data_IF_129939349989
#
_entry.id   IF_129939349989
#
_cell.length_a   1.000
_cell.length_b   1.000
_cell.length_c   1.000
_cell.angle_alpha   90.00
_cell.angle_beta   90.00
_cell.angle_gamma   90.00
#
_symmetry.space_group_name_H-M   'P 1'
#
loop_
_entity.id
_entity.type
_entity.pdbx_description
1 polymer ?
#
# COMPACT_ATOMS: atom_id res chain seq x y z
N UNK A 1 51.19 12.39 8.18
CA UNK A 1 50.38 11.35 8.77
C UNK A 1 48.93 11.79 9.20
N UNK A 2 47.81 11.94 8.14
CA UNK A 2 46.71 12.50 8.29
C UNK A 2 45.79 11.29 9.06
N UNK A 3 44.94 11.89 9.75
CA UNK A 3 44.05 11.35 10.94
C UNK A 3 42.95 11.68 9.98
N UNK A 4 42.56 12.10 8.99
CA UNK A 4 40.79 12.47 8.14
C UNK A 4 40.31 10.89 7.46
N UNK A 5 40.70 9.73 7.80
CA UNK A 5 40.65 8.80 6.20
C UNK A 5 39.25 7.63 6.74
N UNK A 6 39.43 7.63 8.09
CA UNK A 6 38.69 6.55 8.63
C UNK A 6 36.72 6.75 8.85
N UNK A 7 36.47 7.63 9.11
CA UNK A 7 34.86 8.65 9.37
C UNK A 7 34.40 8.53 8.12
N UNK A 8 35.11 9.18 7.01
CA UNK A 8 34.49 9.51 5.60
C UNK A 8 34.17 8.08 4.79
N UNK A 9 34.99 7.16 4.79
CA UNK A 9 34.74 5.65 4.60
C UNK A 9 33.80 5.17 5.19
N UNK A 10 33.51 4.92 6.46
CA UNK A 10 32.58 3.82 7.19
C UNK A 10 30.85 4.91 6.85
N UNK A 11 31.26 6.41 6.72
CA UNK A 11 29.94 7.42 6.41
C UNK A 11 29.54 6.87 4.61
N UNK A 12 30.52 6.77 3.90
CA UNK A 12 29.72 6.40 2.72
C UNK A 12 29.48 4.92 2.73
N UNK A 13 30.09 3.81 3.08
CA UNK A 13 29.43 2.82 3.30
C UNK A 13 28.72 2.22 3.90
N UNK A 14 28.17 2.59 5.27
CA UNK A 14 26.59 2.95 5.69
C UNK A 14 25.67 3.06 5.10
N UNK A 15 25.98 4.46 4.00
CA UNK A 15 24.99 5.03 2.82
C UNK A 15 24.89 4.17 2.05
N UNK A 16 25.62 3.18 1.73
CA UNK A 16 25.81 2.51 0.80
C UNK A 16 24.91 1.50 0.75
N UNK A 17 24.76 0.88 2.01
CA UNK A 17 24.21 -0.39 2.42
C UNK A 17 22.93 0.34 2.68
N UNK A 18 22.71 1.80 3.39
CA UNK A 18 21.33 2.00 3.73
C UNK A 18 20.81 1.94 1.92
N UNK A 19 21.02 2.68 1.10
CA UNK A 19 20.58 2.87 -0.26
C UNK A 19 20.41 1.45 -0.97
N UNK A 20 21.27 0.48 -0.98
CA UNK A 20 21.49 -0.94 -1.46
C UNK A 20 19.86 -1.78 -0.83
N UNK A 21 19.81 -1.73 0.56
CA UNK A 21 18.63 -1.67 1.16
C UNK A 21 17.37 -1.25 0.66
N UNK A 22 17.23 0.12 0.62
CA UNK A 22 15.85 0.78 -0.27
C UNK A 22 15.75 0.44 -1.55
N UNK A 23 16.60 0.72 -2.25
CA UNK A 23 16.54 -0.33 -3.76
C UNK A 23 15.22 -1.63 -3.66
N UNK A 24 16.15 -2.53 -3.34
CA UNK A 24 15.47 -3.60 -3.32
C UNK A 24 14.15 -3.37 -1.94
N UNK A 25 14.15 -3.09 -1.17
CA UNK A 25 12.12 -2.60 -0.43
C UNK A 25 11.50 -1.69 -1.63
N UNK A 26 12.18 -0.99 -2.36
CA UNK A 26 11.59 -0.23 -3.70
C UNK A 26 11.04 -1.54 -4.68
N UNK A 27 11.69 -1.98 -5.02
CA UNK A 27 11.48 -3.65 -5.70
C UNK A 27 10.53 -4.31 -5.35
N UNK A 28 10.78 -4.93 -4.10
CA UNK A 28 9.85 -5.62 -3.28
C UNK A 28 8.42 -4.87 -3.21
N UNK A 29 8.47 -3.27 -3.15
CA UNK A 29 7.28 -3.28 -2.64
C UNK A 29 6.52 -2.51 -4.14
N UNK A 30 6.97 -2.64 -5.36
CA UNK A 30 6.67 -2.43 -6.81
C UNK A 30 6.21 -4.07 -7.36
N UNK A 31 6.45 -5.31 -6.87
CA UNK A 31 6.12 -6.37 -6.97
C UNK A 31 4.41 -6.71 -6.21
N UNK A 32 5.05 -5.94 -4.89
CA UNK A 32 3.29 -6.02 -3.84
C UNK A 32 2.23 -5.13 -4.83
N UNK A 33 2.92 -3.92 -5.28
CA UNK A 33 2.02 -2.87 -5.78
C UNK A 33 1.07 -3.86 -7.27
N UNK A 34 1.74 -4.20 -8.06
CA UNK A 34 1.70 -4.72 -9.21
C UNK A 34 0.65 -6.17 -8.61
N UNK A 35 1.19 -7.01 -7.48
CA UNK A 35 0.00 -8.08 -7.63
C UNK A 35 -1.65 -7.64 -6.62
N UNK A 36 -1.38 -6.08 -6.06
CA UNK A 36 -2.50 -5.70 -5.41
C UNK A 36 -3.41 -5.20 -6.58
N UNK A 37 -2.61 -4.85 -7.80
CA UNK A 37 -3.94 -4.71 -9.08
C UNK A 37 -4.77 -6.21 -9.20
N UNK A 38 -3.70 -7.15 -9.55
CA UNK A 38 -4.28 -8.94 -9.90
C UNK A 38 -5.51 -9.03 -9.37
N UNK A 39 -5.54 -8.22 -7.69
CA UNK A 39 -6.99 -8.10 -7.13
C UNK A 39 -7.75 -7.95 -6.72
N UNK A 40 -7.73 -6.48 -7.81
CA UNK A 40 -8.49 -5.54 -8.33
C UNK A 40 -8.31 -4.08 -6.66
N UNK A 41 -7.53 -4.37 -6.22
CA UNK A 41 -6.56 -2.96 -4.97
C UNK A 41 -6.00 -2.57 -5.90
N UNK A 42 -6.35 -1.09 -5.26
CA UNK A 42 -5.75 0.24 -6.23
C UNK A 42 -4.69 0.77 -5.22
N UNK A 43 -3.36 0.78 -5.99
CA UNK A 43 -2.47 1.67 -5.36
C UNK A 43 -2.47 3.04 -6.30
N UNK A 44 -1.88 4.00 -5.40
CA UNK A 44 -1.83 5.50 -5.66
C UNK A 44 -0.92 5.61 -6.68
N UNK A 45 -1.80 6.00 -8.09
CA UNK A 45 -0.96 5.95 -9.45
C UNK A 45 0.79 6.80 -9.54
N UNK A 46 0.86 7.86 -8.55
CA UNK A 46 2.07 8.81 -7.99
C UNK A 46 3.17 7.90 -7.56
N UNK A 47 2.99 7.16 -6.82
CA UNK A 47 3.87 6.03 -5.87
C UNK A 47 4.23 4.86 -7.15
N UNK A 48 3.19 4.71 -7.58
CA UNK A 48 3.54 3.49 -8.42
C UNK A 48 4.71 3.96 -9.81
N UNK A 49 4.76 5.18 -10.23
CA UNK A 49 5.38 5.66 -11.47
C UNK A 49 6.64 6.31 -10.62
N UNK A 50 6.72 6.92 -9.81
CA UNK A 50 7.94 6.71 -8.86
C UNK A 50 9.01 5.71 -8.40
N UNK A 51 8.21 4.80 -8.00
CA UNK A 51 9.14 3.36 -7.43
C UNK A 51 9.28 2.71 -8.60
N UNK A 52 8.57 2.69 -9.77
CA UNK A 52 9.08 2.23 -10.88
C UNK A 52 10.30 2.85 -11.58
N UNK A 53 10.41 3.96 -11.27
CA UNK A 53 11.33 5.04 -12.27
C UNK A 53 12.77 4.11 -11.25
N UNK A 54 12.67 4.70 -9.85
CA UNK A 54 13.62 4.19 -9.04
C UNK A 54 14.55 3.08 -9.58
N UNK A 55 13.46 1.65 -9.38
CA UNK A 55 13.83 0.49 -9.88
C UNK A 55 14.35 0.11 -10.83
N UNK A 56 13.56 0.89 -12.01
CA UNK A 56 13.87 0.85 -13.66
C UNK A 56 15.60 1.85 -13.81
N UNK A 57 15.76 2.58 -12.59
CA UNK A 57 17.58 3.05 -13.09
C UNK A 57 17.73 2.30 -12.63
N UNK A 58 18.01 1.64 -11.89
CA UNK A 58 18.99 0.70 -11.26
C UNK A 58 19.05 -0.99 -11.11
N UNK A 59 17.40 -1.06 -11.69
CA UNK A 59 17.75 -2.96 -12.08
C UNK A 59 17.22 -2.56 -13.48
N UNK A 60 17.48 -3.72 -14.58
CA UNK A 60 17.20 -3.86 -16.03
C UNK A 60 15.79 -4.52 -15.92
N UNK A 61 14.65 -3.89 -15.33
CA UNK A 61 12.96 -4.18 -15.77
C UNK A 61 12.29 -3.70 -16.73
N UNK A 62 11.73 -5.03 -17.61
CA UNK A 62 10.88 -4.52 -18.46
C UNK A 62 10.00 -3.25 -17.92
N UNK A 63 9.42 -2.61 -19.48
CA UNK A 63 8.23 -1.77 -19.36
C UNK A 63 7.17 -1.07 -18.74
N UNK A 64 6.58 -0.53 -17.33
CA UNK A 64 5.91 -1.30 -17.32
C UNK A 64 4.32 -0.82 -18.13
N UNK A 65 4.73 0.07 -19.01
CA UNK A 65 3.71 0.30 -19.74
C UNK A 65 2.98 -0.56 -20.69
N UNK A 66 3.50 -1.60 -20.60
CA UNK A 66 3.37 -3.60 -21.52
C UNK A 66 2.70 -3.23 -20.57
N UNK A 67 2.00 -3.70 -19.41
CA UNK A 67 0.89 -3.92 -18.65
C UNK A 67 -0.02 -2.86 -18.19
N UNK A 68 0.30 -1.45 -18.71
CA UNK A 68 -0.54 -0.32 -18.49
C UNK A 68 -2.05 -0.21 -18.56
N UNK A 69 -2.43 -0.74 -19.47
CA UNK A 69 -3.70 -1.17 -20.42
C UNK A 69 -4.48 -2.17 -19.38
N UNK A 70 -3.59 -3.28 -19.29
CA UNK A 70 -3.93 -4.29 -18.60
C UNK A 70 -4.44 -4.14 -17.07
N UNK A 71 -3.64 -2.92 -16.35
CA UNK A 71 -3.86 -2.62 -15.44
C UNK A 71 -5.41 -1.48 -14.82
N UNK A 72 -5.30 -0.79 -16.41
CA UNK A 72 -6.37 -0.03 -16.05
C UNK A 72 -7.48 -0.61 -16.67
N UNK A 73 -7.82 -1.55 -17.34
CA UNK A 73 -8.56 -2.35 -17.65
C UNK A 73 -9.46 -3.14 -16.19
N UNK A 74 -8.65 -3.71 -15.56
CA UNK A 74 -8.53 -4.12 -13.98
C UNK A 74 -9.20 -3.05 -13.46
N UNK A 75 -8.70 -2.05 -13.31
CA UNK A 75 -9.00 -0.65 -12.62
C UNK A 75 -10.78 -0.56 -13.28
N UNK A 76 -10.83 -0.42 -14.51
CA UNK A 76 -12.18 0.22 -14.76
C UNK A 76 -13.45 -0.46 -14.62
N UNK A 77 -13.00 -1.69 -14.19
CA UNK A 77 -14.14 -2.97 -14.18
C UNK A 77 -14.95 -3.08 -13.19
N UNK A 78 -14.78 -2.49 -11.69
CA UNK A 78 -15.21 -1.41 -10.31
C UNK A 78 -15.84 0.06 -11.09
N UNK A 79 -15.10 0.68 -11.46
CA UNK A 79 -15.78 1.89 -12.18
C UNK A 79 -16.87 1.84 -12.79
N UNK A 80 -16.99 1.29 -13.90
CA UNK A 80 -17.72 0.59 -15.06
C UNK A 80 -18.91 0.22 -14.34
N UNK A 81 -19.28 -0.36 -13.37
CA UNK A 81 -19.83 -1.89 -12.92
C UNK A 81 -20.63 -0.67 -11.49
N UNK A 82 -19.95 0.08 -11.13
CA UNK A 82 -20.53 0.39 -9.96
C UNK A 82 -20.27 2.34 -9.94
N UNK A 83 -21.07 3.21 -10.32
CA UNK A 83 -19.96 4.36 -10.45
C UNK A 83 -20.79 5.28 -8.98
N UNK A 84 -21.58 4.37 -8.21
CA UNK A 84 -21.97 5.18 -6.73
C UNK A 84 -21.25 4.78 -5.85
N UNK A 85 -19.74 4.18 -6.44
CA UNK A 85 -18.35 4.20 -5.76
C UNK A 85 -17.89 5.11 -5.61
N UNK A 86 -17.75 6.01 -6.72
CA UNK A 86 -17.48 7.27 -6.45
C UNK A 86 -17.70 8.57 -5.55
N UNK A 87 -19.18 8.13 -5.61
CA UNK A 87 -19.74 8.78 -4.75
C UNK A 87 -19.15 8.28 -3.12
N UNK A 88 -19.62 6.91 -2.58
CA UNK A 88 -19.16 6.65 -1.48
C UNK A 88 -17.54 7.22 -1.39
N UNK A 89 -16.24 6.96 -2.29
CA UNK A 89 -15.45 7.35 -1.59
C UNK A 89 -15.68 8.79 -1.52
N UNK A 90 -16.01 9.71 -2.12
CA UNK A 90 -15.97 10.81 -1.99
C UNK A 90 -16.64 11.60 -0.66
N UNK A 91 -17.77 10.21 -0.36
CA UNK A 91 -18.73 10.81 0.86
C UNK A 91 -17.24 10.12 2.13
N UNK A 92 -16.97 9.41 1.91
CA UNK A 92 -15.76 8.93 2.90
C UNK A 92 -14.85 9.68 3.48
N UNK A 93 -14.39 10.72 1.90
CA UNK A 93 -13.58 11.51 2.31
C UNK A 93 -14.25 12.82 3.12
N UNK A 94 -15.01 13.08 2.50
CA UNK A 94 -15.62 14.14 3.33
C UNK A 94 -15.40 14.04 4.92
N UNK A 95 -16.08 13.30 5.30
CA UNK A 95 -16.67 12.49 6.37
C UNK A 95 -14.94 12.25 7.38
N UNK A 96 -14.36 11.47 6.75
CA UNK A 96 -12.62 11.82 7.35
C UNK A 96 -12.63 12.94 7.55
N UNK A 97 -12.38 14.01 6.73
CA UNK A 97 -12.32 15.56 6.77
C UNK A 97 -13.04 16.49 7.75
N UNK A 98 -14.33 15.86 8.16
CA UNK A 98 -15.28 16.47 8.97
C UNK A 98 -15.43 15.75 10.50
N UNK A 99 -14.71 14.60 10.38
CA UNK A 99 -14.42 14.03 11.73
C UNK A 99 -13.34 14.37 11.99
N UNK A 100 -11.87 14.79 11.65
CA UNK A 100 -10.89 15.33 12.15
C UNK A 100 -11.30 16.77 12.67
N UNK A 101 -11.51 17.92 11.70
CA UNK A 101 -12.10 19.46 11.96
C UNK A 101 -12.45 18.97 13.43
N UNK A 102 -13.89 17.86 13.53
CA UNK A 102 -14.78 18.28 14.96
C UNK A 102 -13.85 17.59 16.11
N UNK A 103 -12.65 16.71 15.72
CA UNK A 103 -11.80 16.56 16.76
C UNK A 103 -10.87 17.94 17.35
N UNK A 104 -10.49 18.31 16.40
CA UNK A 104 -9.22 18.89 16.68
C UNK A 104 -10.17 20.45 17.41
N UNK A 105 -11.58 20.53 16.78
CA UNK A 105 -12.14 22.15 17.59
C UNK A 105 -12.83 21.35 19.14
N UNK A 106 -13.18 20.07 19.10
CA UNK A 106 -13.14 19.45 20.89
C UNK A 106 -12.24 19.67 21.32
N UNK A 107 -11.14 19.47 20.58
CA UNK A 107 -9.82 19.19 21.45
C UNK A 107 -9.31 21.07 22.17
N UNK A 108 -9.51 21.78 21.17
CA UNK A 108 -9.49 23.33 20.99
C UNK A 108 -10.17 23.75 22.17
N UNK A 109 -11.60 23.26 22.24
CA UNK A 109 -12.36 24.12 23.41
C UNK A 109 -12.34 23.08 24.50
N UNK A 110 -12.07 22.13 24.69
CA UNK A 110 -11.43 21.31 25.79
C UNK A 110 -10.09 22.34 26.26
N UNK A 111 -9.05 21.81 25.71
CA UNK A 111 -7.94 23.29 26.43
C UNK A 111 -8.36 24.38 26.76
N UNK A 112 -9.17 25.96 26.14
CA UNK A 112 -9.69 26.72 26.58
C UNK A 112 -10.46 26.43 27.63
N UNK A 113 -11.41 25.67 27.99
CA UNK A 113 -11.75 25.40 29.10
C UNK A 113 -11.06 25.27 30.67
N UNK A 114 -9.65 24.73 29.97
CA UNK A 114 -8.55 23.81 31.07
C UNK A 114 -8.44 24.92 31.07
N UNK A 115 -7.75 26.08 30.81
CA UNK A 115 -7.10 27.20 30.72
C UNK A 115 -7.63 28.09 31.35
N UNK A 116 -8.76 28.52 30.65
CA UNK A 116 -9.86 29.43 31.47
C UNK A 116 -10.30 29.55 32.78
N UNK A 117 -10.42 28.09 33.11
CA UNK A 117 -11.41 27.61 33.86
C UNK A 117 -12.97 27.74 34.11
N UNK A 118 -12.94 28.66 32.76
CA UNK A 118 -14.35 29.52 32.49
C UNK A 118 -14.92 28.37 31.19
N UNK A 119 -15.91 27.08 31.44
CA UNK A 119 -16.35 26.62 30.01
C UNK A 119 -17.40 27.10 29.91
N UNK A 120 -16.89 27.51 28.40
CA UNK A 120 -18.52 27.76 27.56
C UNK A 120 -19.02 26.93 27.35
N UNK A 121 -19.27 25.44 27.49
CA UNK A 121 -19.87 24.44 27.24
C UNK A 121 -20.28 23.54 28.14
N UNK A 122 -21.54 22.96 28.40
CA UNK A 122 -22.20 22.25 29.50
C UNK A 122 -20.93 21.10 29.61
N UNK A 123 -20.50 20.05 30.82
CA UNK A 123 -20.34 18.87 30.95
C UNK A 123 -21.15 17.81 29.41
N UNK A 124 -22.38 17.88 29.38
CA UNK A 124 -23.13 17.54 28.68
C UNK A 124 -23.39 17.50 27.77
N UNK A 125 -23.00 18.90 27.05
CA UNK A 125 -22.94 19.24 25.48
C UNK A 125 -21.73 18.90 24.82
N UNK A 126 -20.58 18.76 26.10
CA UNK A 126 -19.14 18.28 25.55
C UNK A 126 -19.39 16.71 25.16
N UNK A 127 -20.24 15.96 26.38
CA UNK A 127 -20.39 14.50 25.77
C UNK A 127 -21.34 14.19 24.44
N UNK A 128 -22.21 15.12 24.75
CA UNK A 128 -23.04 14.98 23.16
C UNK A 128 -22.08 15.28 21.91
N UNK A 129 -21.30 16.33 22.20
CA UNK A 129 -20.18 16.60 20.98
C UNK A 129 -19.31 15.34 20.88
N UNK A 130 -19.16 14.54 21.35
CA UNK A 130 -18.13 13.29 21.63
C UNK A 130 -18.22 12.29 21.43
N UNK A 131 -19.88 12.23 21.67
CA UNK A 131 -20.54 10.99 20.65
C UNK A 131 -21.04 11.35 19.71
N UNK A 132 -21.33 12.37 19.01
CA UNK A 132 -21.49 12.86 17.59
C UNK A 132 -19.76 12.16 17.02
N UNK A 133 -19.27 12.47 17.51
CA UNK A 133 -17.64 12.45 16.49
C UNK A 133 -17.46 10.67 16.63
N UNK A 134 -17.80 10.11 17.94
CA UNK A 134 -17.64 8.78 17.71
C UNK A 134 -18.60 8.09 17.02
N UNK A 135 -19.72 8.65 16.52
CA UNK A 135 -20.86 7.81 15.82
C UNK A 135 -20.16 8.28 14.28
N UNK A 136 -19.86 9.27 14.11
CA UNK A 136 -19.25 9.54 12.86
C UNK A 136 -17.85 8.83 12.23
N UNK A 137 -17.07 8.46 13.41
CA UNK A 137 -15.95 7.63 13.34
C UNK A 137 -16.53 5.80 12.85
N UNK A 138 -17.53 5.86 13.63
CA UNK A 138 -17.92 4.31 13.12
C UNK A 138 -18.83 4.47 12.06
N UNK A 139 -19.62 5.21 11.51
CA UNK A 139 -20.46 5.26 10.21
C UNK A 139 -18.94 5.05 9.16
N UNK A 140 -18.06 5.92 9.45
CA UNK A 140 -17.03 6.15 8.02
C UNK A 140 -16.18 4.56 8.44
N UNK A 141 -15.66 3.80 9.11
CA UNK A 141 -15.19 2.31 9.53
C UNK A 141 -16.20 1.64 8.92
N UNK A 142 -17.51 1.69 9.13
CA UNK A 142 -18.08 0.72 8.74
C UNK A 142 -18.41 0.93 6.54
N UNK A 143 -18.24 2.31 6.13
CA UNK A 143 -18.84 2.83 5.01
C UNK A 143 -17.52 2.04 4.30
N UNK A 144 -16.55 2.15 4.97
CA UNK A 144 -14.67 1.53 4.39
C UNK A 144 -15.11 0.41 4.05
N UNK A 145 -15.59 -0.73 5.41
CA UNK A 145 -15.22 -1.94 5.28
C UNK A 145 -16.62 -2.24 3.88
N UNK A 146 -17.51 -1.30 3.77
CA UNK A 146 -18.98 -1.65 2.86
C UNK A 146 -18.32 -1.77 1.70
N UNK A 147 -17.46 -0.39 1.28
CA UNK A 147 -17.19 -0.30 -0.22
C UNK A 147 -16.25 -1.13 -0.47
N UNK A 148 -15.00 -1.72 0.76
CA UNK A 148 -14.31 -2.77 0.22
C UNK A 148 -15.29 -4.17 0.17
N UNK A 149 -15.59 -4.51 0.46
CA UNK A 149 -16.42 -5.73 0.44
C UNK A 149 -17.31 -5.84 -1.10
N UNK A 150 -17.94 -4.54 -1.55
CA UNK A 150 -18.53 -4.81 -2.75
C UNK A 150 -17.80 -4.52 -3.40
N UNK A 151 -16.49 -3.97 -3.66
CA UNK A 151 -15.40 -4.07 -4.58
C UNK A 151 -14.98 -5.43 -5.11
N UNK A 152 -14.69 -6.29 -3.92
CA UNK A 152 -14.41 -7.68 -2.98
C UNK A 152 -15.22 -8.46 -3.94
N UNK A 153 -16.83 -8.66 -4.46
CA UNK A 153 -17.78 -9.24 -4.49
C UNK A 153 -18.00 -8.62 -6.56
N UNK A 154 -17.44 -7.66 -6.53
CA UNK A 154 -17.63 -7.11 -8.40
C UNK A 154 -16.55 -7.82 -9.02
N UNK A 155 -15.07 -7.63 -8.21
CA UNK A 155 -13.97 -8.47 -8.42
C UNK A 155 -14.10 -9.78 -8.85
N UNK A 156 -14.44 -10.53 -7.65
CA UNK A 156 -15.05 -11.97 -7.35
C UNK A 156 -15.93 -12.68 -8.79
N UNK A 157 -16.81 -11.44 -8.77
CA UNK A 157 -18.18 -11.73 -9.53
C UNK A 157 -17.57 -12.23 -11.31
N UNK A 158 -16.79 -11.06 -11.47
CA UNK A 158 -16.36 -10.38 -12.98
C UNK A 158 -15.10 -10.54 -13.54
N UNK A 159 -14.42 -12.03 -12.33
CA UNK A 159 -13.36 -12.51 -12.70
C UNK A 159 -12.74 -13.06 -14.08
N UNK A 160 -13.49 -13.76 -14.97
CA UNK A 160 -13.54 -14.06 -15.87
C UNK A 160 -13.43 -12.93 -16.98
N UNK A 161 -13.97 -12.15 -16.94
CA UNK A 161 -13.43 -10.74 -18.08
C UNK A 161 -12.48 -9.82 -18.31
N UNK A 162 -11.32 -10.09 -17.16
CA UNK A 162 -10.42 -9.61 -17.34
C UNK A 162 -9.30 -10.80 -16.40
N UNK A 163 -9.43 -11.91 -16.60
CA UNK A 163 -8.59 -12.91 -16.46
C UNK A 163 -7.76 -13.10 -17.34
N UNK A 164 -7.00 -12.58 -18.42
CA UNK A 164 -6.21 -12.62 -19.28
C UNK A 164 -5.35 -11.42 -18.79
N UNK A 165 -5.75 -10.11 -18.65
CA UNK A 165 -5.27 -8.94 -17.81
C UNK A 165 -4.22 -9.15 -16.58
N UNK A 166 -5.30 -9.64 -15.60
CA UNK A 166 -4.71 -11.25 -14.54
C UNK A 166 -3.31 -12.13 -15.23
N UNK A 167 -3.26 -12.33 -16.16
CA UNK A 167 -2.55 -13.19 -16.53
C UNK A 167 -0.84 -12.35 -16.98
N UNK A 168 -1.47 -11.51 -18.30
CA UNK A 168 -0.60 -10.57 -18.25
C UNK A 168 0.19 -10.06 -17.00
N UNK A 169 -0.64 -9.61 -16.26
CA UNK A 169 0.49 -8.78 -15.08
C UNK A 169 1.10 -10.04 -13.97
N UNK A 170 0.76 -10.95 -13.87
CA UNK A 170 1.42 -11.92 -13.44
C UNK A 170 2.57 -12.78 -14.13
N UNK A 171 2.34 -12.86 -15.23
CA UNK A 171 3.71 -12.75 -15.92
C UNK A 171 5.11 -11.88 -16.30
N UNK A 172 4.66 -10.53 -16.16
CA UNK A 172 5.57 -9.03 -15.72
C UNK A 172 5.83 -9.24 -14.17
N UNK A 173 5.00 -9.85 -13.31
CA UNK A 173 5.75 -9.82 -12.09
C UNK A 173 6.37 -10.80 -11.98
N UNK A 174 6.57 -11.95 -12.54
CA UNK A 174 7.26 -12.93 -12.24
C UNK A 174 8.55 -12.90 -13.32
N UNK A 175 8.61 -11.88 -14.91
CA UNK A 175 10.06 -11.44 -14.86
C UNK A 175 10.48 -10.33 -13.86
N UNK A 176 9.93 -9.65 -12.65
CA UNK A 176 10.10 -8.96 -12.12
C UNK A 176 11.13 -9.18 -11.02
N UNK A 177 10.15 -10.84 -10.29
CA UNK A 177 10.79 -11.59 -9.12
C UNK A 177 11.96 -12.44 -10.02
N UNK A 178 11.95 -12.58 -11.05
CA UNK A 178 13.19 -13.16 -11.96
C UNK A 178 14.41 -12.52 -11.86
N UNK A 179 14.12 -11.09 -12.03
CA UNK A 179 15.02 -10.14 -12.35
C UNK A 179 15.92 -9.70 -10.84
N UNK A 180 15.19 -9.65 -9.72
CA UNK A 180 14.96 -9.30 -8.31
C UNK A 180 16.15 -10.48 -7.87
N UNK A 181 16.09 -11.52 -8.38
CA UNK A 181 16.54 -12.85 -7.96
C UNK A 181 17.72 -12.95 -8.28
N UNK A 182 17.93 -12.54 -9.84
CA UNK A 182 19.14 -13.02 -10.36
C UNK A 182 20.53 -11.78 -9.11
N UNK A 183 19.90 -10.42 -9.81
CA UNK A 183 20.43 -9.31 -9.10
C UNK A 183 20.78 -9.66 -7.31
N UNK A 184 19.93 -10.60 -6.70
CA UNK A 184 19.76 -10.80 -5.35
C UNK A 184 21.28 -12.33 -5.62
N UNK A 185 21.45 -12.93 -6.30
CA UNK A 185 22.68 -14.27 -6.20
C UNK A 185 23.74 -13.60 -6.77
N UNK A 186 24.16 -12.75 -7.51
CA UNK A 186 25.04 -12.05 -7.98
C UNK A 186 25.50 -11.43 -6.74
N UNK A 187 24.72 -10.29 -5.90
CA UNK A 187 25.24 -9.42 -4.81
C UNK A 187 25.55 -10.26 -3.86
N UNK A 188 24.89 -11.91 -3.15
CA UNK A 188 25.19 -12.56 -2.35
C UNK A 188 24.22 -11.92 -0.97
N UNK A 189 22.83 -11.21 -1.40
CA UNK A 189 22.77 -10.16 -0.43
C UNK A 189 21.43 -11.60 0.23
N UNK A 190 20.92 -11.15 1.73
CA UNK A 190 19.90 -12.22 1.68
C UNK A 190 18.51 -11.90 1.29
N UNK A 191 17.85 -12.87 1.17
CA UNK A 191 16.91 -12.65 0.07
C UNK A 191 15.38 -12.71 1.26
N UNK A 192 15.42 -13.10 2.71
CA UNK A 192 14.71 -12.88 3.44
C UNK A 192 14.76 -11.42 4.30
N UNK A 193 14.98 -10.76 4.08
CA UNK A 193 15.44 -9.34 4.28
C UNK A 193 13.98 -8.46 3.56
N UNK A 194 13.95 -8.71 2.23
CA UNK A 194 12.87 -8.83 1.53
C UNK A 194 11.71 -8.84 1.68
N UNK A 195 10.89 -8.60 2.31
CA UNK A 195 9.44 -9.84 2.84
C UNK A 195 8.32 -8.83 1.84
N UNK A 196 7.73 -9.84 1.05
CA UNK A 196 6.47 -9.21 0.23
C UNK A 196 5.18 -10.03 0.82
N UNK A 197 4.40 -8.84 0.80
CA UNK A 197 2.68 -9.47 0.91
C UNK A 197 2.24 -9.80 -0.61
N UNK A 198 1.84 -10.94 -0.44
CA UNK A 198 1.68 -11.33 -1.82
C UNK A 198 0.28 -11.79 -1.85
N UNK A 199 -0.94 -11.72 -2.29
CA UNK A 199 -2.34 -12.09 -2.33
C UNK A 199 -2.52 -13.51 -3.15
N UNK A 200 -1.33 -13.60 -4.41
CA UNK A 200 -1.21 -14.55 -5.33
C UNK A 200 0.27 -16.07 -4.79
N UNK A 201 -0.08 -16.87 -4.68
CA UNK A 201 0.74 -17.66 -4.67
C UNK A 201 1.47 -18.62 -6.06
N UNK A 202 1.36 -18.11 -7.04
CA UNK A 202 1.49 -18.58 -8.77
C UNK A 202 2.26 -18.25 -9.04
N UNK A 203 3.46 -17.65 -7.98
CA UNK A 203 5.06 -17.42 -8.76
C UNK A 203 5.95 -18.19 -8.34
N UNK A 204 7.08 -18.88 -9.47
CA UNK A 204 7.94 -19.42 -9.37
C UNK A 204 8.98 -18.53 -8.42
N UNK A 205 9.89 -19.29 -7.90
CA UNK A 205 11.51 -18.79 -7.02
C UNK A 205 10.73 -17.86 -6.01
N UNK A 206 9.51 -17.97 -5.39
CA UNK A 206 9.34 -17.88 -3.83
C UNK A 206 9.04 -18.69 -3.08
N UNK A 207 9.46 -18.30 -1.43
CA UNK A 207 9.30 -19.00 -0.38
C UNK A 207 8.65 -18.20 0.47
N UNK A 208 7.12 -18.70 0.38
CA UNK A 208 5.95 -18.75 1.81
C UNK A 208 6.68 -18.75 2.88
N UNK A 209 6.78 -17.62 3.81
CA UNK A 209 7.28 -17.40 5.22
C UNK A 209 5.80 -17.49 6.37
N UNK A 210 4.88 -17.03 5.70
CA UNK A 210 3.40 -17.01 6.47
C UNK A 210 2.17 -17.37 5.91
N UNK A 211 1.73 -18.38 5.90
CA UNK A 211 0.26 -17.99 5.53
C UNK A 211 -1.11 -17.03 5.79
N UNK A 212 -1.67 -16.73 5.24
CA UNK A 212 -3.15 -15.98 5.54
C UNK A 212 -3.98 -16.75 6.66
N UNK A 213 -4.26 -15.76 7.48
CA UNK A 213 -5.25 -16.34 8.54
C UNK A 213 -6.33 -15.12 8.54
N UNK A 214 -7.41 -15.65 9.54
CA UNK A 214 -8.30 -14.42 9.48
C UNK A 214 -8.05 -12.93 10.05
N UNK A 215 -7.46 -12.83 10.27
CA UNK A 215 -6.31 -11.42 10.51
C UNK A 215 -5.67 -10.82 9.69
N UNK A 216 -5.25 -11.36 8.63
CA UNK A 216 -4.37 -11.77 7.22
C UNK A 216 -4.78 -11.88 6.05
N UNK A 217 -5.24 -11.40 4.64
CA UNK A 217 -5.50 -12.09 3.57
C UNK A 217 -4.58 -11.88 2.58
N UNK A 218 -3.19 -12.17 2.92
CA UNK A 218 -2.03 -12.37 2.08
C UNK A 218 -1.02 -13.08 2.98
N UNK A 219 0.12 -13.72 1.91
CA UNK A 219 1.09 -14.64 1.98
C UNK A 219 2.06 -13.67 2.19
N UNK A 220 2.59 -13.73 3.19
CA UNK A 220 4.13 -13.28 3.27
C UNK A 220 5.24 -13.92 2.74
N UNK A 221 5.81 -13.26 1.75
CA UNK A 221 7.09 -14.21 1.16
C UNK A 221 7.86 -13.41 1.10
N UNK A 222 9.20 -14.48 0.73
CA UNK A 222 10.39 -13.86 -0.03
C UNK A 222 10.72 -14.43 -0.81
N UNK A 223 12.43 -13.44 -1.86
CA UNK A 223 12.30 -14.64 -2.91
C UNK A 223 13.62 -15.66 -2.11
N UNK A 224 12.97 -17.11 -3.35
CA UNK A 224 14.01 -18.04 -3.23
C UNK A 224 15.54 -17.69 -4.37
N UNK A 225 16.24 -17.62 -3.69
CA UNK A 225 17.77 -17.59 -3.89
C UNK A 225 18.07 -19.02 -4.10
N UNK A 226 17.77 -20.04 -3.22
CA UNK A 226 18.14 -21.35 -3.46
C UNK A 226 18.36 -22.05 -5.04
#
# INVERSE_FOLDING_TARGET
MNPFGIGTIFGDIKRKILMKNEDYENFAWLIMALDNYRTGKRVKDSILREKTRLVRNKFKIPSINIIRDDIEAIKSVADKREPRMKFYANLMITLQFLIKQGLAIFLLLSFITVITFKSFLTTQQMQWILYIIIFGAVVVVWLRWYIRDKIMRIYAKYQNEYRKNQLNIRDYIQELIDVMREDLKETGDNPKKYKMALYYKDYKHIKILKHPNWWRYYYASAIDTS
#
